data_IF_941983237676
#
_entry.id   IF_941983237676
#
_cell.length_a   1.000
_cell.length_b   1.000
_cell.length_c   1.000
_cell.angle_alpha   90.00
_cell.angle_beta   90.00
_cell.angle_gamma   90.00
#
_symmetry.space_group_name_H-M   'P 1'
#
loop_
_entity.id
_entity.type
_entity.pdbx_description
1 polymer ?
#
# COMPACT_ATOMS: atom_id res chain seq x y z
N UNK A 1 27.90 0.48 -16.76
CA UNK A 1 26.37 -0.14 -16.62
C UNK A 1 26.16 0.71 -15.03
N UNK A 2 25.24 1.27 -15.08
CA UNK A 2 24.15 2.34 -14.32
C UNK A 2 23.64 1.43 -13.02
N UNK A 3 24.51 1.33 -11.81
CA UNK A 3 23.82 0.66 -11.04
C UNK A 3 22.03 0.97 -10.49
N UNK A 4 21.33 0.24 -10.98
CA UNK A 4 19.84 1.14 -10.68
C UNK A 4 19.98 0.82 -9.04
N UNK A 5 19.49 1.72 -8.71
CA UNK A 5 19.40 1.93 -7.39
C UNK A 5 18.14 1.64 -6.95
N UNK A 6 17.87 0.21 -6.66
CA UNK A 6 16.72 -0.72 -6.02
C UNK A 6 16.38 -0.37 -4.75
N UNK A 7 17.13 1.49 -4.36
CA UNK A 7 16.69 1.58 -2.55
C UNK A 7 14.96 2.40 -2.46
N UNK A 8 14.24 1.62 -1.55
CA UNK A 8 13.08 2.18 -1.50
C UNK A 8 13.45 3.83 -0.82
N UNK A 9 12.86 4.94 -0.94
CA UNK A 9 12.99 5.90 -0.26
C UNK A 9 11.74 6.49 0.23
N UNK A 10 12.00 7.19 1.41
CA UNK A 10 11.04 8.42 2.43
C UNK A 10 10.63 9.35 1.04
N UNK A 11 9.44 9.56 0.39
CA UNK A 11 9.44 11.06 -0.32
C UNK A 11 8.27 11.61 0.78
N UNK A 12 8.28 12.47 0.19
CA UNK A 12 7.00 13.68 0.45
C UNK A 12 5.45 13.07 -0.12
N UNK A 13 4.35 12.85 0.17
CA UNK A 13 3.23 12.87 -0.29
C UNK A 13 2.99 13.60 -1.80
N UNK A 14 2.59 12.66 -2.87
CA UNK A 14 2.71 13.54 -3.94
C UNK A 14 1.30 14.03 -4.27
N UNK A 15 1.33 15.70 -4.46
CA UNK A 15 0.30 16.38 -4.45
C UNK A 15 -0.58 16.05 -5.14
N UNK A 16 -0.15 15.57 -6.41
CA UNK A 16 -0.85 15.04 -8.10
C UNK A 16 -1.49 14.05 -7.52
N UNK A 17 -1.21 13.43 -6.82
CA UNK A 17 -2.40 11.46 -6.47
C UNK A 17 -3.62 12.40 -6.40
N UNK A 18 -4.36 11.70 -7.03
CA UNK A 18 -5.90 11.05 -6.35
C UNK A 18 -6.13 10.77 -5.53
N UNK A 19 -5.28 10.09 -4.44
CA UNK A 19 -5.79 9.73 -2.92
C UNK A 19 -5.01 11.43 -2.49
N UNK A 20 -4.55 12.44 -3.39
CA UNK A 20 -4.17 13.93 -2.24
C UNK A 20 -5.17 14.16 -1.84
N UNK A 21 -6.60 14.38 -1.84
CA UNK A 21 -7.31 14.73 -1.12
C UNK A 21 -7.89 14.43 0.32
N UNK A 22 -7.39 12.65 0.39
CA UNK A 22 -7.57 12.13 1.84
C UNK A 22 -6.48 12.58 2.99
N UNK A 23 -5.27 13.52 2.45
CA UNK A 23 -4.01 13.82 3.12
C UNK A 23 -4.68 14.60 4.22
N UNK A 24 -4.95 15.87 4.11
CA UNK A 24 -5.42 16.21 5.09
C UNK A 24 -6.53 16.03 6.42
N UNK A 25 -6.09 16.03 7.78
CA UNK A 25 -6.37 15.20 8.69
C UNK A 25 -6.11 13.95 9.17
N UNK A 26 -5.78 13.09 8.36
CA UNK A 26 -5.84 11.97 8.07
C UNK A 26 -4.60 11.86 9.41
N UNK A 27 -4.66 10.47 10.26
CA UNK A 27 -3.66 9.88 11.13
C UNK A 27 -2.61 9.30 10.89
N UNK A 28 -2.57 8.32 9.57
CA UNK A 28 -1.15 8.15 9.35
C UNK A 28 -1.31 8.89 8.04
N UNK A 29 0.19 9.45 7.71
CA UNK A 29 0.28 9.76 5.82
C UNK A 29 1.32 9.48 5.67
N UNK A 30 1.92 8.59 5.13
CA UNK A 30 3.46 8.18 4.20
C UNK A 30 3.59 8.06 2.93
N UNK A 31 4.34 8.11 2.32
CA UNK A 31 4.76 7.67 1.33
C UNK A 31 6.25 6.65 1.04
N UNK A 32 6.77 6.64 0.03
CA UNK A 32 7.97 5.95 -0.31
C UNK A 32 7.65 5.19 -2.02
N UNK A 33 8.53 5.89 -2.40
CA UNK A 33 9.14 5.48 -3.66
C UNK A 33 10.49 4.52 -4.22
N UNK A 34 10.05 3.85 -5.28
CA UNK A 34 11.32 3.18 -5.69
C UNK A 34 11.12 3.00 -7.47
N UNK A 35 12.15 3.09 -7.47
CA UNK A 35 12.85 3.01 -9.56
C UNK A 35 12.14 1.95 -9.92
N UNK A 36 11.43 1.86 -11.58
CA UNK A 36 11.18 0.52 -12.09
C UNK A 36 12.81 -0.06 -12.92
N UNK A 37 12.76 -0.99 -12.04
CA UNK A 37 14.01 -1.69 -12.62
C UNK A 37 14.38 -2.09 -13.97
N UNK A 38 13.01 -2.38 -14.71
CA UNK A 38 12.81 -2.86 -15.93
C UNK A 38 12.09 -2.21 -17.04
N UNK A 39 11.95 -1.59 -18.37
CA UNK A 39 11.14 -1.41 -19.16
C UNK A 39 9.63 -2.27 -19.10
N UNK A 40 9.57 -3.48 -18.86
CA UNK A 40 8.96 -4.47 -18.92
C UNK A 40 8.08 -4.16 -17.77
N UNK A 41 8.78 -3.46 -16.64
CA UNK A 41 7.46 -3.44 -15.57
C UNK A 41 6.78 -1.79 -15.51
N UNK A 42 7.50 -1.32 -16.32
CA UNK A 42 6.31 0.20 -17.03
C UNK A 42 5.60 -0.39 -17.77
N UNK A 43 5.69 -1.00 -18.84
CA UNK A 43 4.77 -1.35 -19.75
C UNK A 43 3.06 -2.01 -18.33
N UNK A 44 3.48 -2.61 -17.85
CA UNK A 44 2.29 -3.58 -16.46
C UNK A 44 1.14 -2.53 -16.39
N UNK A 45 0.39 -2.72 -16.64
CA UNK A 45 -1.00 -2.31 -15.71
C UNK A 45 -0.97 -2.00 -14.50
N UNK A 46 -1.77 -1.10 -14.15
CA UNK A 46 -1.60 -1.24 -12.17
C UNK A 46 -2.27 -1.74 -11.35
N UNK A 47 -2.72 -2.44 -12.10
CA UNK A 47 -3.85 -3.58 -11.49
C UNK A 47 -2.31 -4.67 -10.99
N UNK A 48 -2.14 -5.07 -12.07
CA UNK A 48 -1.07 -5.87 -11.94
C UNK A 48 0.29 -5.38 -11.16
N UNK A 49 0.41 -4.47 -11.41
CA UNK A 49 1.64 -3.79 -10.66
C UNK A 49 1.11 -4.04 -8.92
N UNK A 50 0.71 -3.15 -8.29
CA UNK A 50 -0.09 -3.50 -7.58
C UNK A 50 -0.63 -4.77 -6.73
N UNK A 51 -0.88 -6.12 -7.34
CA UNK A 51 -0.98 -7.45 -6.95
C UNK A 51 0.99 -7.64 -6.82
N UNK A 52 1.41 -7.37 -7.73
CA UNK A 52 3.15 -7.30 -7.27
C UNK A 52 3.14 -7.01 -6.20
N UNK A 53 3.04 -5.39 -5.47
CA UNK A 53 3.78 -5.20 -4.52
C UNK A 53 3.19 -5.43 -3.33
N UNK A 54 1.70 -5.30 -3.32
CA UNK A 54 0.99 -5.99 -2.03
C UNK A 54 1.45 -7.47 -1.84
N UNK A 55 1.61 -8.58 -3.10
CA UNK A 55 1.59 -9.83 -2.94
C UNK A 55 3.37 -10.13 -2.44
N UNK A 56 4.31 -8.87 -2.91
CA UNK A 56 5.54 -9.03 -1.76
C UNK A 56 5.96 -8.74 -1.02
N UNK A 57 4.98 -8.90 0.49
CA UNK A 57 4.92 -8.31 1.70
C UNK A 57 5.61 -9.47 2.05
N UNK A 58 6.63 -9.55 2.99
CA UNK A 58 7.28 -9.75 3.66
C UNK A 58 6.99 -11.14 4.71
N UNK A 59 7.13 -12.27 4.54
CA UNK A 59 6.30 -13.25 5.42
C UNK A 59 5.76 -13.11 7.10
N UNK A 60 6.22 -12.27 7.92
CA UNK A 60 5.97 -11.90 9.18
C UNK A 60 4.81 -10.92 8.80
N UNK A 61 4.79 -10.07 8.52
CA UNK A 61 3.88 -9.32 7.79
C UNK A 61 2.30 -10.02 7.74
N UNK A 62 2.06 -11.49 6.89
CA UNK A 62 1.29 -11.90 7.56
C UNK A 62 0.95 -13.09 8.41
N UNK A 63 1.99 -12.97 9.49
CA UNK A 63 2.03 -13.47 10.75
C UNK A 63 1.33 -12.24 11.76
N UNK A 64 1.44 -11.06 11.36
CA UNK A 64 0.67 -9.69 12.20
C UNK A 64 -0.34 -9.76 11.59
N UNK A 65 -0.80 -9.87 10.39
CA UNK A 65 -2.43 -9.90 9.93
C UNK A 65 -3.20 -11.23 10.52
N UNK A 66 -2.31 -12.29 11.02
CA UNK A 66 -3.33 -13.16 11.67
C UNK A 66 -3.25 -12.87 13.86
N UNK A 67 -2.55 -11.99 13.63
CA UNK A 67 -1.78 -12.05 15.08
C UNK A 67 -3.54 -10.77 15.11
N UNK A 68 -3.32 -9.83 14.60
CA UNK A 68 -4.56 -8.43 14.42
C UNK A 68 -5.74 -9.45 14.22
N UNK A 69 -6.12 -10.36 13.37
CA UNK A 69 -7.08 -10.43 13.29
C UNK A 69 -7.82 -11.67 14.89
N UNK A 70 -6.89 -12.05 15.19
CA UNK A 70 -7.25 -12.93 16.63
C UNK A 70 -7.93 -12.01 17.30
N UNK A 71 -7.16 -10.79 18.16
CA UNK A 71 -6.96 -9.52 18.93
C UNK A 71 -8.79 -8.73 18.31
N UNK A 72 -8.46 -8.38 16.93
CA UNK A 72 -10.04 -7.82 16.88
C UNK A 72 -10.93 -8.93 16.62
N UNK A 73 -11.07 -9.78 15.93
CA UNK A 73 -12.40 -10.69 16.42
C UNK A 73 -12.77 -11.00 17.41
N UNK A 74 -12.46 -10.51 18.49
CA UNK A 74 -12.91 -10.57 19.88
C UNK A 74 -13.63 -9.36 20.18
N UNK A 75 -13.46 -8.30 19.30
CA UNK A 75 -13.98 -6.74 19.25
C UNK A 75 -14.87 -6.80 18.72
N UNK A 76 -15.31 -7.40 17.51
CA UNK A 76 -16.36 -7.47 16.57
C UNK A 76 -15.54 -6.50 15.19
N UNK A 77 -14.48 -6.34 14.59
CA UNK A 77 -13.84 -6.25 14.11
C UNK A 77 -13.42 -6.63 13.42
N UNK A 78 -13.60 -6.48 11.84
CA UNK A 78 -13.89 -7.62 10.42
C UNK A 78 -12.45 -8.00 10.74
N UNK A 79 -12.19 -9.43 10.18
CA UNK A 79 -10.84 -10.58 9.50
C UNK A 79 -10.76 -9.77 8.11
N UNK A 80 -9.33 -10.50 7.94
CA UNK A 80 -8.64 -10.48 6.44
C UNK A 80 -10.14 -11.45 5.75
N UNK A 81 -9.94 -12.45 6.43
CA UNK A 81 -11.16 -13.44 5.67
C UNK A 81 -12.71 -12.97 5.16
N UNK A 82 -13.17 -12.03 6.60
CA UNK A 82 -14.43 -11.29 6.01
C UNK A 82 -14.35 -10.42 5.11
N UNK A 83 -13.00 -9.97 4.64
CA UNK A 83 -12.76 -8.79 3.99
C UNK A 83 -12.75 -9.40 2.30
N UNK A 84 -11.79 -10.30 2.44
CA UNK A 84 -11.59 -11.25 0.97
C UNK A 84 -13.68 -11.90 0.47
N UNK A 85 -14.39 -11.96 1.49
CA UNK A 85 -15.31 -13.04 0.87
C UNK A 85 -16.57 -11.74 0.50
N UNK A 86 -15.92 -10.31 0.18
CA UNK A 86 -16.97 -9.80 0.09
C UNK A 86 -17.38 -9.15 -1.79
N UNK A 87 -18.12 -9.36 -2.09
CA UNK A 87 -18.35 -8.81 -3.68
C UNK A 87 -17.63 -7.37 -3.65
N UNK A 88 -16.79 -7.51 -5.25
CA UNK A 88 -16.25 -6.70 -5.38
C UNK A 88 -14.78 -6.93 -6.11
N UNK A 89 -14.39 -6.24 -7.09
CA UNK A 89 -13.00 -6.02 -7.85
C UNK A 89 -11.88 -5.90 -5.96
N UNK A 90 -10.80 -6.76 -5.83
CA UNK A 90 -10.07 -6.60 -4.86
C UNK A 90 -9.15 -7.05 -5.26
N UNK A 91 -7.97 -6.68 -4.57
CA UNK A 91 -6.77 -7.17 -4.37
C UNK A 91 -6.11 -7.75 -3.21
N UNK A 92 -6.02 -8.91 -3.28
CA UNK A 92 -6.23 -9.95 -1.40
C UNK A 92 -7.27 -9.18 -0.67
N UNK A 93 -7.09 -9.07 0.24
CA UNK A 93 -8.02 -8.04 1.57
C UNK A 93 -8.49 -6.85 1.46
N UNK A 94 -7.80 -6.17 -0.27
CA UNK A 94 -7.56 -4.61 -0.29
C UNK A 94 -8.90 -4.48 -1.42
N UNK A 95 -9.77 -3.53 -1.28
CA UNK A 95 -11.01 -3.51 -2.06
C UNK A 95 -10.19 -2.60 -3.07
N UNK A 96 -10.68 -2.30 -4.65
CA UNK A 96 -10.18 -1.43 -5.37
C UNK A 96 -11.05 -0.35 -5.47
N UNK A 97 -10.84 0.75 -5.25
CA UNK A 97 -11.56 2.28 -5.24
C UNK A 97 -11.70 2.91 -6.59
N UNK A 98 -9.97 3.10 -6.70
CA UNK A 98 -10.27 4.07 -8.34
C UNK A 98 -8.59 3.12 -9.09
N UNK A 99 -9.52 3.27 -10.41
CA UNK A 99 -7.85 2.83 -11.23
C UNK A 99 -8.08 3.72 -12.50
N UNK A 100 -6.86 4.06 -12.62
CA UNK A 100 -5.92 5.50 -14.02
C UNK A 100 -5.09 4.33 -14.29
N UNK A 101 -4.47 5.10 -15.13
CA UNK A 101 -3.48 4.72 -16.54
C UNK A 101 -2.53 4.91 -15.57
N UNK A 102 -1.84 5.49 -14.65
CA UNK A 102 -0.93 5.89 -13.51
C UNK A 102 -0.77 5.47 -12.26
N UNK A 103 -2.18 5.81 -12.04
CA UNK A 103 -2.36 5.18 -10.33
C UNK A 103 -3.69 4.28 -10.37
N UNK A 104 -3.49 3.28 -8.66
CA UNK A 104 -4.55 2.87 -8.58
C UNK A 104 -4.63 2.72 -7.04
N UNK A 105 -6.05 3.11 -6.39
CA UNK A 105 -6.20 3.48 -4.95
C UNK A 105 -6.52 1.77 -4.69
N UNK A 106 -6.41 1.36 -3.58
CA UNK A 106 -6.99 0.44 -2.79
C UNK A 106 -6.81 0.51 -1.60
N UNK A 107 -8.37 -0.07 -0.93
CA UNK A 107 -8.31 -0.01 0.75
C UNK A 107 -9.12 -0.80 1.26
N UNK A 108 -9.81 -0.35 2.35
CA UNK A 108 -11.26 -0.71 2.55
C UNK A 108 -11.86 0.57 4.68
N UNK A 109 -12.62 0.26 4.24
CA UNK A 109 -13.88 1.04 5.43
C UNK A 109 -13.78 -0.05 6.16
N UNK A 110 -13.31 0.58 7.71
CA UNK A 110 -13.51 -0.47 9.08
C UNK A 110 -14.43 0.57 9.99
N UNK A 111 -14.90 -0.24 11.06
CA UNK A 111 -16.03 0.30 12.34
C UNK A 111 -14.84 1.57 12.82
N UNK A 112 -13.42 1.47 13.09
CA UNK A 112 -12.94 1.90 13.56
C UNK A 112 -11.37 2.81 12.77
N UNK A 113 -11.37 2.60 11.61
CA UNK A 113 -10.82 3.64 11.12
C UNK A 113 -10.95 2.36 9.42
N UNK A 114 -10.48 3.91 8.30
CA UNK A 114 -10.65 4.00 6.80
C UNK A 114 -9.14 3.80 6.84
N UNK A 115 -8.83 2.92 5.40
CA UNK A 115 -7.51 3.28 5.05
C UNK A 115 -7.57 3.19 3.79
N UNK A 116 -6.57 3.72 3.13
CA UNK A 116 -6.18 3.67 1.55
C UNK A 116 -4.64 3.38 1.34
N UNK A 117 -4.20 2.81 0.17
CA UNK A 117 -2.58 2.97 -0.23
C UNK A 117 -3.06 3.45 -1.62
N UNK A 118 -2.72 4.32 -2.01
CA UNK A 118 -2.08 4.19 -3.82
C UNK A 118 -1.20 3.97 -4.23
N UNK A 119 -1.32 3.17 -5.08
CA UNK A 119 0.26 2.93 -6.29
C UNK A 119 0.21 4.30 -7.45
N UNK A 120 0.75 4.77 -7.26
CA UNK A 120 1.38 5.98 -8.04
C UNK A 120 2.72 5.74 -8.86
N UNK A 121 2.50 5.41 -9.99
CA UNK A 121 3.66 5.14 -11.42
C UNK A 121 3.69 6.65 -11.87
N UNK A 122 5.14 6.86 -11.52
CA UNK A 122 5.74 8.53 -12.42
C UNK A 122 6.67 7.45 -13.31
N UNK A 123 6.14 8.04 -14.70
CA UNK A 123 6.41 7.45 -16.01
C UNK A 123 7.97 8.85 -16.15
N UNK A 124 8.32 9.91 -15.75
CA UNK A 124 9.39 10.91 -16.19
C UNK A 124 10.88 10.53 -14.97
N UNK A 125 10.50 9.76 -13.67
CA UNK A 125 11.32 9.57 -13.01
C UNK A 125 12.25 8.56 -12.99
N UNK A 126 13.54 8.61 -13.57
CA UNK A 126 14.44 7.78 -13.56
C UNK A 126 14.48 7.14 -15.12
N UNK A 127 15.53 5.87 -15.40
CA UNK A 127 15.41 5.52 -16.54
C UNK A 127 13.90 4.94 -17.47
N UNK A 128 13.38 3.94 -16.24
CA UNK A 128 11.82 3.44 -16.88
C UNK A 128 10.68 3.75 -15.77
N UNK A 129 10.81 5.43 -14.78
CA UNK A 129 10.03 5.42 -14.34
C UNK A 129 10.50 4.69 -13.09
N UNK A 130 9.06 5.43 -12.12
CA UNK A 130 9.24 4.83 -10.36
C UNK A 130 7.95 4.39 -10.12
N UNK A 131 7.75 4.31 -9.04
CA UNK A 131 6.59 3.82 -8.44
C UNK A 131 6.65 4.40 -7.15
N UNK A 132 5.48 5.12 -6.54
CA UNK A 132 5.15 5.51 -5.32
C UNK A 132 4.24 4.57 -4.51
N UNK A 133 4.48 4.24 -3.64
CA UNK A 133 3.16 3.85 -2.75
C UNK A 133 2.92 4.38 -1.46
N UNK A 134 1.80 5.03 -1.35
CA UNK A 134 1.48 6.54 0.13
C UNK A 134 -0.22 5.72 0.42
N UNK A 135 0.57 5.30 1.44
CA UNK A 135 -0.49 5.06 2.52
C UNK A 135 -1.40 6.09 3.18
N UNK A 136 -2.71 6.41 3.75
CA UNK A 136 -3.92 7.21 4.62
C UNK A 136 -4.35 6.95 5.17
N UNK A 137 -4.42 6.63 6.06
CA UNK A 137 -5.51 6.11 7.45
C UNK A 137 -6.53 7.58 8.42
N UNK A 138 -7.44 7.02 8.35
CA UNK A 138 -8.42 8.03 9.35
C UNK A 138 -9.16 7.55 10.23
N UNK A 139 -8.98 7.70 11.03
CA UNK A 139 -9.94 7.22 12.82
C UNK A 139 -10.89 7.52 13.21
N UNK A 140 -12.05 6.92 13.61
CA UNK A 140 -13.29 7.16 13.46
C UNK A 140 -13.53 7.44 15.18
N UNK A 141 -12.42 6.66 16.16
CA UNK A 141 -12.68 6.56 17.16
C UNK A 141 -11.00 6.55 17.89
N UNK A 142 -11.17 6.36 19.19
CA UNK A 142 -9.83 6.23 19.87
C UNK A 142 -9.28 4.95 19.71
N UNK A 143 -9.69 3.67 19.76
CA UNK A 143 -9.58 2.36 19.36
C UNK A 143 -8.85 2.25 18.14
N UNK A 144 -8.89 3.41 16.82
CA UNK A 144 -8.20 3.19 15.68
C UNK A 144 -7.38 3.97 15.84
N UNK A 145 -7.12 4.84 16.68
CA UNK A 145 -6.12 5.84 17.19
C UNK A 145 -4.92 5.27 17.89
N UNK A 146 -5.41 4.13 18.84
CA UNK A 146 -4.29 3.60 19.57
C UNK A 146 -4.34 2.48 18.73
N UNK A 147 -4.92 1.56 18.01
CA UNK A 147 -4.51 0.90 16.86
C UNK A 147 -3.54 1.44 15.96
N UNK A 148 -3.42 2.85 15.32
CA UNK A 148 -2.59 2.95 14.06
C UNK A 148 -1.00 3.26 14.70
N UNK A 149 -1.32 3.74 15.69
CA UNK A 149 0.09 4.20 16.79
C UNK A 149 0.73 2.87 17.08
N UNK A 150 0.22 1.89 17.46
CA UNK A 150 0.87 0.52 17.41
C UNK A 150 1.36 -0.22 16.59
N UNK A 151 0.76 -0.27 15.34
CA UNK A 151 0.80 -1.14 13.90
C UNK A 151 2.08 -0.06 13.52
N UNK A 152 1.94 1.48 13.33
CA UNK A 152 2.65 2.48 12.31
C UNK A 152 3.99 1.84 12.06
N UNK A 153 4.78 1.74 13.05
CA UNK A 153 6.26 1.59 12.74
C UNK A 153 6.24 0.34 11.97
N UNK A 154 5.43 -1.26 12.37
CA UNK A 154 5.10 -2.09 11.27
C UNK A 154 4.83 -1.95 10.09
N UNK A 155 3.50 -1.04 10.05
CA UNK A 155 3.44 -0.54 8.52
C UNK A 155 4.46 0.06 7.64
N UNK A 156 5.13 0.85 8.34
CA UNK A 156 6.18 1.66 7.54
C UNK A 156 6.90 0.56 6.92
N UNK A 157 8.05 -0.57 8.06
CA UNK A 157 8.62 -1.42 7.35
C UNK A 157 7.81 -2.46 6.35
N UNK A 158 6.83 -2.72 6.47
CA UNK A 158 6.26 -3.69 5.52
C UNK A 158 5.80 -3.42 4.20
N UNK A 159 5.52 -2.46 4.34
CA UNK A 159 5.51 -1.05 2.94
C UNK A 159 6.67 -1.13 2.12
N UNK A 160 7.81 -0.50 3.27
CA UNK A 160 9.20 -0.60 2.48
C UNK A 160 10.09 -1.92 1.59
N UNK A 161 9.57 -2.71 3.03
CA UNK A 161 10.38 -4.62 2.44
C UNK A 161 9.17 -4.75 1.08
N UNK A 162 8.18 -4.48 0.91
CA UNK A 162 7.18 -4.86 -0.06
C UNK A 162 7.25 -4.54 -1.31
N UNK A 163 7.59 -2.74 -1.52
CA UNK A 163 8.56 -2.20 -2.45
C UNK A 163 9.76 -2.93 -2.80
N UNK A 164 10.68 -2.92 -1.42
CA UNK A 164 11.99 -3.24 -2.21
C UNK A 164 12.61 -4.54 -2.53
N UNK A 165 11.35 -5.43 -2.39
CA UNK A 165 11.06 -7.04 -2.79
C UNK A 165 10.47 -7.13 -4.21
N UNK A 166 9.52 -6.36 -4.03
CA UNK A 166 8.95 -5.81 -5.76
C UNK A 166 10.07 -5.56 -6.71
N UNK A 167 10.71 -5.12 -6.66
CA UNK A 167 11.61 -4.40 -7.39
C UNK A 167 12.91 -5.13 -7.30
N UNK A 168 13.23 -6.12 -6.46
CA UNK A 168 14.22 -6.44 -6.77
C UNK A 168 14.08 -7.96 -7.63
N UNK A 169 12.85 -8.23 -7.07
CA UNK A 169 11.98 -8.89 -8.22
C UNK A 169 12.19 -9.14 -9.45
N UNK A 170 12.31 -7.55 -9.95
CA UNK A 170 12.08 -7.05 -11.66
C UNK A 170 10.42 -6.48 -11.88
N UNK A 171 9.61 -6.42 -10.73
CA UNK A 171 7.80 -7.06 -11.10
C UNK A 171 7.24 -7.76 -12.02
N UNK A 172 8.48 -9.20 -11.44
CA UNK A 172 7.83 -10.48 -12.20
C UNK A 172 6.74 -11.40 -11.34
#
# INVERSE_FOLDING_TARGET
MQEMNIAVRAVALPPGASIAPLYPGSNLADAYAVDLPTARARELDMESLARIVLGSQPGWARKLMVLRDAIVARFGIRTAKQMEARPGKRIGIFRIFAVSDDEIIVGEDDSHLDFRLSVLRNRDAGPHGSITMSSVVHCHNWVGRAYILLIRPFHKLIVQRSLARAAKGGFA
#
